data_IF_102414398162
#
_entry.id   IF_102414398162
#
_cell.length_a   1.000
_cell.length_b   1.000
_cell.length_c   1.000
_cell.angle_alpha   90.00
_cell.angle_beta   90.00
_cell.angle_gamma   90.00
#
_symmetry.space_group_name_H-M   'P 1'
#
loop_
_entity.id
_entity.type
_entity.pdbx_description
1 polymer ?
#
# COMPACT_ATOMS: atom_id res chain seq x y z
N UNK A 1 -11.99 8.80 -0.37
CA UNK A 1 -11.54 10.06 -0.84
C UNK A 1 -10.32 10.00 0.09
N UNK A 2 -8.96 9.95 -0.71
CA UNK A 2 -7.95 10.01 -0.10
C UNK A 2 -6.66 8.52 -0.76
N UNK A 3 -5.51 9.11 -0.24
CA UNK A 3 -4.27 7.68 -0.94
C UNK A 3 -4.61 6.59 -0.09
N UNK A 4 -4.16 5.73 -0.17
CA UNK A 4 -3.68 4.53 0.31
C UNK A 4 -2.12 4.00 0.34
N UNK A 5 -2.22 3.19 1.43
CA UNK A 5 -0.54 2.39 1.59
C UNK A 5 -1.34 1.37 0.56
N UNK A 6 0.04 1.43 -0.27
CA UNK A 6 -0.17 -0.09 -1.74
C UNK A 6 0.04 -1.19 -0.89
N UNK A 7 1.03 -1.43 0.03
CA UNK A 7 1.62 -3.16 0.74
C UNK A 7 0.29 -3.43 1.38
N UNK A 8 -0.41 -2.16 2.43
CA UNK A 8 -1.73 -2.67 3.18
C UNK A 8 -2.98 -3.17 2.14
N UNK A 9 -2.65 -2.35 1.11
CA UNK A 9 -4.26 -2.48 0.01
C UNK A 9 -3.69 -3.83 -0.74
N UNK A 10 -2.52 -4.21 -1.10
CA UNK A 10 -1.87 -5.49 -1.57
C UNK A 10 -2.38 -6.94 -0.64
N UNK A 11 -2.42 -6.40 0.73
CA UNK A 11 -2.33 -7.06 1.67
C UNK A 11 -4.00 -7.85 2.01
N UNK A 12 -4.89 -6.67 1.99
CA UNK A 12 -6.30 -6.83 2.41
C UNK A 12 -6.86 -7.37 0.67
N UNK A 13 -5.61 -6.87 -0.35
CA UNK A 13 -7.20 -7.67 -1.39
C UNK A 13 -6.84 -9.03 -2.03
N UNK A 14 -5.07 -9.76 -1.06
CA UNK A 14 -4.88 -11.07 -1.12
C UNK A 14 -5.80 -11.67 -0.11
N UNK A 15 -5.99 -11.57 1.03
CA UNK A 15 -7.12 -11.72 1.55
C UNK A 15 -8.29 -11.86 1.23
N UNK A 16 -9.17 -11.01 0.57
CA UNK A 16 -10.20 -10.71 0.05
C UNK A 16 -10.02 -12.47 -0.57
N UNK A 17 -9.57 -12.19 -2.05
CA UNK A 17 -9.34 -13.12 -3.00
C UNK A 17 -9.41 -14.98 -2.39
N UNK A 18 -8.37 -14.72 -1.17
CA UNK A 18 -8.42 -16.41 -1.06
C UNK A 18 -9.88 -16.81 -0.15
N UNK A 19 -10.43 -15.39 1.11
CA UNK A 19 -11.58 -16.07 1.84
C UNK A 19 -12.95 -16.12 0.87
N UNK A 20 -12.99 -14.99 -0.38
CA UNK A 20 -13.75 -14.81 -1.36
C UNK A 20 -14.01 -14.92 -2.84
N UNK A 21 -12.76 -15.74 -3.21
CA UNK A 21 -12.29 -15.77 -4.65
C UNK A 21 -13.11 -16.77 -5.45
N UNK A 22 -13.99 -17.61 -4.52
CA UNK A 22 -14.97 -18.08 -5.13
C UNK A 22 -15.98 -17.61 -5.76
N UNK A 23 -16.49 -16.58 -4.82
CA UNK A 23 -17.94 -15.74 -4.65
C UNK A 23 -17.40 -14.22 -5.50
N UNK A 24 -16.29 -14.38 -6.02
CA UNK A 24 -15.60 -12.79 -6.65
C UNK A 24 -15.79 -13.10 -8.08
N UNK A 25 -16.81 -12.76 -8.76
CA UNK A 25 -16.82 -13.17 -10.51
C UNK A 25 -16.05 -11.97 -10.97
N UNK A 26 -15.63 -10.75 -10.59
CA UNK A 26 -15.25 -9.82 -11.91
C UNK A 26 -14.81 -8.67 -10.31
N UNK A 27 -13.65 -8.21 -10.69
CA UNK A 27 -12.84 -7.23 -10.03
C UNK A 27 -12.55 -5.82 -10.50
N UNK A 28 -12.97 -4.82 -10.55
CA UNK A 28 -12.01 -3.65 -11.38
C UNK A 28 -11.62 -2.15 -10.27
N UNK A 29 -11.00 -1.95 -10.58
CA UNK A 29 -10.43 -0.34 -10.09
C UNK A 29 -9.43 0.21 -10.18
N UNK A 30 -9.34 1.37 -9.88
CA UNK A 30 -7.92 2.69 -10.42
C UNK A 30 -8.16 3.09 -8.72
N UNK A 31 -6.96 2.51 -8.52
CA UNK A 31 -6.37 3.33 -6.89
C UNK A 31 -5.56 4.58 -6.56
N UNK A 32 -5.88 5.59 -6.10
CA UNK A 32 -5.04 6.79 -5.60
C UNK A 32 -4.09 6.31 -4.51
N UNK A 33 -2.62 5.54 -4.81
CA UNK A 33 -1.41 4.96 -4.36
C UNK A 33 -0.48 6.17 -3.56
N UNK A 34 -0.14 6.41 -1.92
CA UNK A 34 0.36 7.57 -1.83
C UNK A 34 1.98 7.54 -2.60
N UNK A 35 2.35 8.46 -2.48
CA UNK A 35 3.62 8.70 -3.18
C UNK A 35 3.96 8.03 -4.68
N UNK A 36 2.92 8.24 -5.13
CA UNK A 36 2.91 7.36 -6.83
C UNK A 36 1.79 8.52 -7.60
N UNK A 37 2.39 8.75 -8.62
CA UNK A 37 1.68 9.59 -9.11
C UNK A 37 0.79 9.11 -10.64
N UNK A 38 1.05 7.66 -10.85
CA UNK A 38 0.81 6.83 -11.89
C UNK A 38 -0.70 6.51 -11.04
N UNK A 39 -1.67 6.69 -11.46
CA UNK A 39 -3.02 5.41 -11.46
C UNK A 39 -2.49 3.70 -11.48
N UNK A 40 -2.88 3.73 -10.39
CA UNK A 40 -3.00 2.10 -9.16
C UNK A 40 -4.21 1.70 -10.60
N UNK A 41 -4.37 0.31 -11.33
CA UNK A 41 -4.96 -0.04 -12.18
C UNK A 41 -5.24 -1.28 -11.79
N UNK A 42 -6.13 -1.67 -11.47
CA UNK A 42 -6.11 -3.57 -11.17
C UNK A 42 -7.56 -4.43 -11.81
N UNK A 43 -7.52 -5.05 -12.07
CA UNK A 43 -8.62 -6.11 -12.58
C UNK A 43 -8.43 -7.58 -12.05
N UNK A 44 -9.39 -8.13 -11.88
CA UNK A 44 -9.79 -9.73 -11.82
C UNK A 44 -10.48 -10.41 -12.31
N UNK A 45 -10.89 -11.92 -12.29
CA UNK A 45 -11.99 -12.83 -12.79
C UNK A 45 -11.95 -13.71 -11.61
N UNK A 46 -12.54 -14.19 -10.56
CA UNK A 46 -12.44 -15.40 -9.89
C UNK A 46 -11.15 -15.07 -8.91
N UNK A 47 -10.23 -15.91 -9.06
CA UNK A 47 -8.91 -16.04 -8.35
C UNK A 47 -7.74 -15.01 -9.10
N UNK A 48 -8.22 -14.74 -10.40
CA UNK A 48 -7.15 -14.56 -11.02
C UNK A 48 -7.01 -12.83 -10.65
N UNK A 49 -6.25 -12.04 -10.48
CA UNK A 49 -5.76 -10.20 -9.98
C UNK A 49 -4.87 -10.16 -11.03
N UNK A 50 -4.77 -9.13 -11.85
CA UNK A 50 -3.39 -8.54 -12.32
C UNK A 50 -4.03 -6.73 -11.63
N UNK A 51 -2.40 -6.70 -12.06
CA UNK A 51 -2.38 -4.64 -11.27
C UNK A 51 -1.29 -4.54 -12.40
N UNK A 52 -1.48 -2.77 -12.50
CA UNK A 52 -0.54 -1.71 -13.27
C UNK A 52 -0.50 -0.42 -12.94
N UNK A 53 0.51 -0.09 -12.75
CA UNK A 53 0.71 1.31 -13.28
C UNK A 53 0.66 1.93 -14.17
N UNK A 54 -0.44 2.57 -14.53
CA UNK A 54 -0.91 3.59 -16.04
C UNK A 54 -1.47 4.65 -16.03
N UNK A 55 -0.97 5.57 -16.83
CA UNK A 55 -1.95 7.11 -16.69
C UNK A 55 -1.34 7.87 -15.30
N UNK A 56 -0.84 8.95 -16.00
CA UNK A 56 -0.81 9.86 -14.50
C UNK A 56 -1.72 10.92 -14.14
N UNK A 57 -1.92 10.92 -12.71
CA UNK A 57 -3.03 11.73 -12.12
C UNK A 57 -2.26 13.45 -13.31
N UNK A 58 -3.83 13.52 -13.44
CA UNK A 58 -3.26 15.58 -14.34
C UNK A 58 -3.18 16.21 -12.96
N UNK A 59 -2.66 17.25 -13.38
CA UNK A 59 -2.57 18.43 -12.56
C UNK A 59 -3.59 18.85 -11.67
N UNK A 60 -4.11 19.26 -10.67
CA UNK A 60 -5.28 19.65 -9.81
C UNK A 60 -6.29 18.24 -10.16
N UNK A 61 -6.47 17.18 -10.40
CA UNK A 61 -7.24 16.22 -10.45
C UNK A 61 -7.34 15.41 -8.92
N UNK A 62 -8.37 15.20 -8.80
CA UNK A 62 -8.57 14.48 -7.36
C UNK A 62 -8.54 13.44 -7.65
N UNK A 63 -7.05 12.71 -6.46
CA UNK A 63 -6.83 11.50 -6.44
C UNK A 63 -8.37 10.93 -5.86
N UNK A 64 -8.85 9.72 -6.69
CA UNK A 64 -10.09 9.30 -5.73
C UNK A 64 -9.53 8.06 -6.27
N UNK A 65 -9.68 6.52 -5.42
CA UNK A 65 -10.44 5.55 -5.73
C UNK A 65 -11.46 4.63 -5.92
N UNK A 66 -11.68 4.30 -7.32
CA UNK A 66 -12.84 3.88 -7.15
C UNK A 66 -12.83 2.45 -8.15
N UNK A 67 -13.49 1.31 -7.46
CA UNK A 67 -13.79 0.24 -7.80
C UNK A 67 -15.00 -0.77 -7.76
N UNK A 68 -14.99 -1.60 -8.52
CA UNK A 68 -16.30 -2.62 -8.31
C UNK A 68 -15.86 -4.21 -7.85
N UNK A 69 -16.40 -4.61 -7.54
CA UNK A 69 -16.87 -6.25 -7.47
C UNK A 69 -18.01 -6.87 -7.59
N UNK A 70 -17.88 -7.53 -8.37
CA UNK A 70 -19.29 -8.69 -8.63
C UNK A 70 -18.79 -9.65 -8.29
N UNK A 71 -20.18 -10.46 -7.42
CA UNK A 71 -20.16 -11.77 -6.64
C UNK A 71 -21.53 -11.79 -6.13
N UNK A 72 -21.50 -12.93 -5.76
CA UNK A 72 -22.51 -13.69 -4.65
C UNK A 72 -21.94 -13.62 -3.01
N UNK A 73 -23.14 -13.18 -2.42
CA UNK A 73 -22.82 -13.21 -1.03
C UNK A 73 -21.94 -12.58 -0.24
N UNK A 74 -21.38 -11.20 -1.46
CA UNK A 74 -20.69 -9.78 -0.71
C UNK A 74 -21.08 -9.25 0.53
N UNK A 75 -20.36 -9.33 1.36
CA UNK A 75 -20.77 -8.08 2.63
C UNK A 75 -20.22 -6.86 1.87
N UNK A 76 -21.27 -5.78 1.82
CA UNK A 76 -20.16 -4.30 1.31
C UNK A 76 -19.47 -3.59 2.41
N UNK A 77 -20.56 -3.90 3.98
CA UNK A 77 -20.06 -2.85 4.88
C UNK A 77 -18.53 -4.04 5.03
N UNK A 78 -18.34 -5.18 4.95
CA UNK A 78 -16.94 -5.56 5.26
C UNK A 78 -15.94 -5.02 4.40
N UNK A 79 -15.89 -5.10 2.80
CA UNK A 79 -15.73 -4.72 1.38
C UNK A 79 -15.25 -3.04 1.34
N UNK A 80 -16.26 -2.41 2.32
CA UNK A 80 -15.73 -0.93 2.72
C UNK A 80 -14.93 -0.59 3.57
N UNK A 81 -15.04 -1.42 4.82
CA UNK A 81 -13.96 -1.39 6.02
C UNK A 81 -13.17 -1.69 5.77
N UNK A 82 -12.71 -2.39 5.15
CA UNK A 82 -11.25 -3.21 5.42
C UNK A 82 -10.62 -2.61 3.78
N UNK A 83 -11.53 -1.64 2.85
CA UNK A 83 -10.45 -0.87 1.88
C UNK A 83 -10.34 0.50 2.88
N UNK A 84 -11.22 0.67 3.71
CA UNK A 84 -10.72 2.17 4.48
C UNK A 84 -9.88 2.13 5.63
N UNK A 85 -9.08 0.48 5.67
CA UNK A 85 -8.15 0.74 6.86
C UNK A 85 -6.98 1.03 5.83
N UNK A 86 -6.99 0.38 4.55
CA UNK A 86 -5.86 0.71 3.28
C UNK A 86 -5.38 2.28 3.18
N UNK A 87 -6.02 3.14 3.95
CA UNK A 87 -6.46 4.58 3.83
C UNK A 87 -5.15 5.26 4.27
N UNK A 88 -4.52 5.88 3.79
CA UNK A 88 -2.83 6.65 4.38
C UNK A 88 -3.85 7.55 5.29
N UNK A 89 -4.41 7.83 6.38
CA UNK A 89 -4.61 8.84 7.11
C UNK A 89 -3.39 9.96 8.32
N UNK A 90 -2.60 8.58 9.09
CA UNK A 90 -2.04 9.73 9.61
C UNK A 90 -0.19 10.18 9.21
N UNK A 91 0.09 10.73 10.15
CA UNK A 91 1.83 11.09 10.17
C UNK A 91 2.62 10.06 10.24
N UNK A 92 3.40 9.69 9.08
CA UNK A 92 4.34 8.59 9.46
C UNK A 92 5.35 9.01 10.74
N UNK A 93 5.30 7.92 11.37
CA UNK A 93 5.81 7.77 13.04
C UNK A 93 7.67 7.95 12.94
N UNK A 94 8.72 8.29 11.90
CA UNK A 94 9.66 8.58 11.95
C UNK A 94 10.13 9.69 11.12
N UNK A 95 10.28 10.66 11.59
CA UNK A 95 10.71 12.16 10.46
C UNK A 95 11.70 11.95 9.99
N UNK A 96 12.02 12.41 8.52
CA UNK A 96 13.60 11.78 7.57
C UNK A 96 14.61 12.45 8.81
N UNK A 97 15.55 11.96 8.66
CA UNK A 97 16.86 11.77 9.38
C UNK A 97 16.85 11.30 10.68
N UNK A 98 15.45 10.29 10.91
CA UNK A 98 15.49 9.64 12.43
C UNK A 98 16.51 8.40 12.07
N UNK A 99 17.11 7.89 13.39
CA UNK A 99 18.09 6.52 12.95
C UNK A 99 16.78 5.72 13.65
N UNK A 100 16.75 4.46 12.97
CA UNK A 100 15.77 3.92 12.87
C UNK A 100 16.95 1.85 12.52
N UNK A 101 15.78 0.85 13.02
CA UNK A 101 16.44 0.16 12.92
C UNK A 101 15.50 -0.67 11.86
N UNK A 102 15.85 -1.33 10.27
CA UNK A 102 15.47 -1.57 9.26
C UNK A 102 15.16 -3.15 8.97
N UNK A 103 14.45 -3.79 8.77
CA UNK A 103 14.05 -5.30 8.87
C UNK A 103 14.51 -5.76 7.27
N UNK A 104 15.58 -6.33 7.15
CA UNK A 104 16.09 -7.04 5.75
C UNK A 104 16.04 -8.28 5.79
N UNK A 105 15.42 -9.27 6.62
CA UNK A 105 15.47 -10.92 7.20
C UNK A 105 15.97 -10.81 8.59
N UNK A 106 16.74 -9.42 9.14
CA UNK A 106 17.55 -8.85 10.09
C UNK A 106 16.96 -7.38 10.28
N UNK A 107 17.05 -6.93 11.52
CA UNK A 107 16.96 -5.80 11.72
C UNK A 107 18.73 -4.97 11.79
N UNK A 108 19.08 -4.34 11.37
CA UNK A 108 20.16 -3.35 10.83
C UNK A 108 19.60 -1.71 11.05
N UNK A 109 20.96 -0.99 11.36
CA UNK A 109 20.33 0.33 11.88
C UNK A 109 20.73 1.22 10.45
N UNK A 110 20.12 2.35 10.79
CA UNK A 110 19.79 2.73 9.45
C UNK A 110 19.46 4.26 9.83
N UNK A 111 19.37 5.34 8.83
CA UNK A 111 18.51 6.50 9.07
C UNK A 111 17.62 6.51 7.73
N UNK A 112 16.38 7.41 8.15
CA UNK A 112 15.18 7.44 7.37
C UNK A 112 15.53 8.70 6.60
N UNK A 113 15.79 8.52 5.02
CA UNK A 113 16.00 9.34 3.87
C UNK A 113 14.72 10.12 3.17
N UNK A 114 13.70 9.16 3.25
CA UNK A 114 12.83 9.80 2.11
C UNK A 114 11.37 9.26 3.22
N UNK A 115 10.53 9.88 2.42
CA UNK A 115 8.81 9.32 2.93
C UNK A 115 8.50 9.24 2.00
N UNK A 116 7.35 8.21 1.62
CA UNK A 116 6.46 8.37 0.11
C UNK A 116 7.06 7.82 -0.72
N UNK A 117 8.32 7.12 -1.14
CA UNK A 117 8.39 6.64 -2.47
C UNK A 117 8.53 5.64 -3.02
N UNK A 118 7.94 5.86 -4.41
CA UNK A 118 7.24 4.36 -4.73
C UNK A 118 6.26 3.63 -3.99
N UNK A 119 5.48 4.28 -3.74
CA UNK A 119 4.56 3.89 -2.40
C UNK A 119 4.78 3.32 -1.28
N UNK A 120 5.91 3.35 -1.10
CA UNK A 120 6.57 2.90 0.19
C UNK A 120 6.72 4.05 1.28
N UNK A 121 6.53 3.77 2.79
CA UNK A 121 6.27 4.20 3.79
C UNK A 121 7.59 4.75 4.08
N UNK A 122 8.84 4.54 4.08
CA UNK A 122 10.55 4.89 4.39
C UNK A 122 11.06 4.82 3.06
N UNK A 123 12.11 4.98 2.65
CA UNK A 123 13.36 5.24 1.98
C UNK A 123 14.30 4.82 3.41
N UNK A 124 14.93 4.13 3.68
CA UNK A 124 16.35 4.12 4.57
C UNK A 124 17.47 3.79 3.83
N UNK A 125 18.47 4.54 4.68
CA UNK A 125 19.78 4.01 4.58
C UNK A 125 19.88 3.64 5.73
N UNK A 126 21.08 2.64 5.34
CA UNK A 126 21.61 1.83 6.05
C UNK A 126 23.07 2.13 6.22
N UNK A 127 23.84 1.65 7.51
CA UNK A 127 25.14 2.13 7.92
C UNK A 127 25.95 1.35 6.59
N UNK A 128 25.88 0.30 5.92
CA UNK A 128 26.96 -0.11 4.88
C UNK A 128 26.34 0.69 3.63
N UNK A 129 25.73 2.09 3.86
CA UNK A 129 25.43 2.65 2.43
C UNK A 129 24.33 2.04 1.41
N UNK A 130 24.29 0.94 1.77
CA UNK A 130 22.52 0.25 1.30
C UNK A 130 21.53 1.33 1.24
N UNK A 131 20.64 0.78 0.43
CA UNK A 131 19.17 1.98 0.13
C UNK A 131 18.07 0.71 0.80
N UNK A 132 17.02 0.92 1.62
CA UNK A 132 16.14 -0.29 1.59
C UNK A 132 14.78 0.75 1.68
N UNK A 133 13.13 -0.31 1.55
CA UNK A 133 12.60 0.56 1.49
C UNK A 133 11.44 -0.25 2.47
N UNK A 134 10.88 0.25 3.48
CA UNK A 134 10.14 -0.19 4.60
C UNK A 134 8.25 0.23 4.10
N UNK A 135 7.76 -1.27 3.16
CA UNK A 135 6.24 -0.73 2.67
C UNK A 135 5.49 -0.17 3.56
N UNK A 136 5.40 -0.29 5.07
CA UNK A 136 4.51 -0.14 6.09
C UNK A 136 4.90 0.84 7.02
N UNK A 137 4.09 1.88 8.11
CA UNK A 137 4.70 1.96 8.97
C UNK A 137 4.78 1.27 10.44
N UNK A 138 4.98 -0.32 10.20
CA UNK A 138 4.82 -0.81 11.70
C UNK A 138 6.13 -1.40 12.10
N UNK A 139 6.58 -1.80 12.90
CA UNK A 139 7.57 -2.13 13.86
C UNK A 139 7.87 -3.59 13.20
N UNK A 140 7.63 -4.62 12.35
CA UNK A 140 8.26 -5.81 11.48
C UNK A 140 8.66 -4.99 10.66
N UNK A 141 8.50 -4.14 9.51
CA UNK A 141 9.73 -3.57 8.73
C UNK A 141 10.70 -1.84 9.29
N UNK A 142 10.17 -1.79 10.25
CA UNK A 142 10.91 -0.45 10.74
C UNK A 142 10.60 -0.10 12.18
N UNK A 143 11.51 -0.04 13.15
CA UNK A 143 10.96 0.80 14.41
C UNK A 143 12.54 1.41 15.04
N UNK A 144 11.97 2.09 16.03
CA UNK A 144 13.39 3.15 16.52
C UNK A 144 14.70 2.42 16.95
N UNK A 145 15.70 2.97 16.62
CA UNK A 145 17.18 2.12 17.33
C UNK A 145 16.96 2.80 18.44
N UNK A 146 17.54 1.23 19.19
CA UNK A 146 18.20 1.51 20.85
C UNK A 146 19.49 2.06 20.20
#
# INVERSE_FOLDING_TARGET
>A
EGEVNLAVFDDWIKELLHDHGENLYRSKGIIAVKGIDKKFIFQGVGHFFNRTFRGEWKKGEKRESTFVFIGKNLDTSKLKAGFEECRETEELRFPVGTKVEANVGRYEKGTVIKHWEDGNAYRIRLHNKREIWAPMDVDEFVRIAT
#
